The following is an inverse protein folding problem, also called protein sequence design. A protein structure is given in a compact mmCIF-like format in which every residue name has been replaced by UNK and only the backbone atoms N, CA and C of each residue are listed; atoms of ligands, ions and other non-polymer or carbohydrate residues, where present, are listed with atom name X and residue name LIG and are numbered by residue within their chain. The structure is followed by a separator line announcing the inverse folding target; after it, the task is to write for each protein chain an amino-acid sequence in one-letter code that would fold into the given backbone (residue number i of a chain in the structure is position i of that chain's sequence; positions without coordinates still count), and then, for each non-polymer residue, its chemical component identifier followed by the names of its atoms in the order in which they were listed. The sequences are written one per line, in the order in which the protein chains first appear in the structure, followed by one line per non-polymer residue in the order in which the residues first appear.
data_IF_865065008940
#
_entry.id   IF_865065008940
#
_cell.length_a   1.000
_cell.length_b   1.000
_cell.length_c   1.000
_cell.angle_alpha   90.00
_cell.angle_beta   90.00
_cell.angle_gamma   90.00
#
_symmetry.space_group_name_H-M   'P 1'
#
loop_
_entity.id
_entity.type
_entity.pdbx_description
1 polymer ?
#
# COMPACT_ATOMS: atom_id res chain seq x y z
N UNK A 1 15.62 -0.44 -8.24
CA UNK A 1 15.32 0.97 -7.82
C UNK A 1 14.39 1.03 -6.64
N UNK A 2 14.92 0.45 -5.37
CA UNK A 2 14.00 0.17 -4.19
C UNK A 2 12.86 1.02 -3.53
N UNK A 3 11.85 0.26 -3.37
CA UNK A 3 10.85 1.46 -2.35
C UNK A 3 10.78 1.22 -1.09
N UNK A 4 10.63 2.27 0.22
CA UNK A 4 10.48 2.01 1.30
C UNK A 4 9.16 2.91 2.22
N UNK A 5 8.75 1.28 2.68
CA UNK A 5 7.01 1.17 2.96
C UNK A 5 7.41 1.82 4.31
N UNK A 6 7.24 2.92 4.92
CA UNK A 6 7.28 3.66 5.95
C UNK A 6 5.78 3.73 6.39
N UNK A 7 5.31 3.74 7.78
CA UNK A 7 4.58 2.93 8.81
C UNK A 7 4.67 3.70 10.15
N UNK A 8 4.14 4.25 10.52
CA UNK A 8 3.76 4.84 11.89
C UNK A 8 3.66 3.96 13.33
N UNK A 9 5.10 3.90 13.71
CA UNK A 9 4.42 2.51 14.63
C UNK A 9 5.03 0.90 14.36
N UNK A 10 6.19 0.91 13.02
CA UNK A 10 6.22 -0.03 12.55
C UNK A 10 7.71 0.17 11.54
N UNK A 11 8.54 -1.11 11.86
CA UNK A 11 9.79 -0.69 11.20
C UNK A 11 9.45 -0.44 9.44
N UNK A 12 10.38 0.55 9.04
CA UNK A 12 10.57 0.39 7.32
C UNK A 12 11.21 -1.15 6.44
N UNK A 13 10.03 -0.76 5.97
CA UNK A 13 10.29 -1.96 4.71
C UNK A 13 10.89 -1.92 3.58
N UNK A 14 11.83 -2.44 2.85
CA UNK A 14 12.72 -2.04 1.82
C UNK A 14 12.14 -3.42 0.54
N UNK A 15 11.23 -2.81 -0.04
CA UNK A 15 10.80 -3.28 -1.40
C UNK A 15 10.83 -2.94 -2.59
N UNK A 16 10.79 -3.75 -3.63
CA UNK A 16 11.47 -3.47 -5.00
C UNK A 16 10.08 -3.29 -5.75
N UNK A 17 9.22 -3.22 -5.37
CA UNK A 17 8.05 -3.35 -6.55
C UNK A 17 6.27 -3.14 -5.68
N UNK A 18 5.46 -1.81 -6.14
CA UNK A 18 4.43 -1.73 -5.82
C UNK A 18 3.48 -2.90 -5.23
N UNK A 19 3.84 -4.35 -5.87
CA UNK A 19 2.92 -5.59 -5.36
C UNK A 19 3.48 -5.68 -3.99
N UNK A 20 4.63 -5.91 -3.63
CA UNK A 20 5.51 -6.33 -2.60
C UNK A 20 4.93 -5.57 -1.07
N UNK A 21 5.17 -4.11 -1.60
CA UNK A 21 5.26 -3.08 -0.55
C UNK A 21 3.30 -3.26 -0.29
N UNK A 22 2.25 -3.54 -0.92
CA UNK A 22 0.96 -4.14 -0.65
C UNK A 22 1.42 -5.35 0.15
N UNK A 23 1.74 -6.13 -0.64
CA UNK A 23 1.83 -7.86 0.15
C UNK A 23 2.25 -7.54 1.45
N UNK A 24 3.47 -7.17 1.52
CA UNK A 24 3.95 -6.99 2.85
C UNK A 24 3.22 -5.62 4.09
N UNK A 25 2.43 -4.92 3.83
CA UNK A 25 1.59 -4.08 3.96
C UNK A 25 0.20 -5.15 5.02
N UNK A 26 -0.50 -5.40 3.73
CA UNK A 26 -1.36 -6.81 4.06
C UNK A 26 -0.80 -7.80 5.22
N UNK A 27 0.12 -8.29 4.82
CA UNK A 27 1.03 -9.54 6.03
C UNK A 27 0.66 -8.88 6.96
N UNK A 28 1.61 -7.57 7.66
CA UNK A 28 1.74 -6.99 8.78
C UNK A 28 0.77 -7.37 9.31
N UNK A 29 -0.63 -6.19 8.22
CA UNK A 29 -2.03 -5.80 9.43
C UNK A 29 -2.57 -7.46 9.87
N UNK A 30 -2.34 -8.52 8.67
CA UNK A 30 -3.05 -9.82 8.89
C UNK A 30 -2.38 -10.27 10.25
N UNK A 31 -1.17 -10.18 10.17
CA UNK A 31 -0.15 -10.26 12.15
C UNK A 31 -0.43 -9.86 12.89
N UNK A 32 -0.66 -8.59 12.72
CA UNK A 32 -1.14 -7.58 13.69
C UNK A 32 -2.30 -8.40 14.73
N UNK A 33 -3.46 -8.62 13.99
CA UNK A 33 -4.67 -8.69 14.11
C UNK A 33 -5.34 -7.46 14.48
N UNK A 34 -5.01 -6.25 14.24
CA UNK A 34 -6.05 -5.06 14.83
C UNK A 34 -6.48 -4.56 13.30
N UNK A 35 -8.16 -4.99 13.89
CA UNK A 35 -8.76 -4.45 12.53
C UNK A 35 -8.74 -3.68 11.45
N UNK A 36 -9.14 -3.51 10.53
CA UNK A 36 -8.87 -2.39 9.69
C UNK A 36 -9.18 -0.66 9.65
N UNK A 37 -9.54 -0.56 10.75
CA UNK A 37 -10.18 0.93 11.44
C UNK A 37 -9.51 1.05 12.42
N UNK A 38 -7.63 0.31 13.21
CA UNK A 38 -7.26 0.46 13.77
C UNK A 38 -5.62 0.61 13.30
N UNK A 39 -5.62 -0.08 11.95
CA UNK A 39 -3.97 0.49 11.30
C UNK A 39 -4.03 1.17 10.86
N UNK A 40 -2.55 2.22 11.06
CA UNK A 40 -2.17 3.40 10.46
C UNK A 40 -2.13 2.92 8.92
N UNK A 41 -2.14 3.98 8.33
CA UNK A 41 -2.26 4.13 6.72
C UNK A 41 -0.09 4.25 6.60
N UNK A 42 0.46 3.05 5.42
CA UNK A 42 1.64 3.45 5.25
C UNK A 42 2.13 4.71 4.11
N UNK A 43 3.03 5.43 4.32
CA UNK A 43 3.75 5.90 3.41
C UNK A 43 4.78 5.19 2.10
N UNK A 44 5.31 5.19 1.01
CA UNK A 44 5.51 4.37 -0.03
C UNK A 44 6.31 5.41 -0.45
N UNK A 45 7.52 5.88 -0.43
CA UNK A 45 9.12 6.49 -0.27
C UNK A 45 9.66 5.77 -1.58
N UNK A 46 10.75 7.09 -2.39
CA UNK A 46 11.26 6.20 -3.26
C UNK A 46 12.75 7.66 -3.03
N UNK A 47 13.64 6.77 -3.05
CA UNK A 47 14.75 7.54 -2.74
C UNK A 47 14.73 9.13 -1.83
N UNK A 48 13.83 9.41 -1.02
CA UNK A 48 13.75 9.72 0.20
C UNK A 48 12.43 11.20 -0.26
N UNK A 49 11.52 10.68 -1.49
CA UNK A 49 10.45 11.31 -1.84
C UNK A 49 9.54 10.14 -1.69
N UNK A 50 8.26 11.25 -0.90
CA UNK A 50 6.99 9.97 -0.75
C UNK A 50 5.81 10.23 -2.56
N UNK A 51 6.66 8.88 -2.74
CA UNK A 51 5.78 8.34 -4.12
C UNK A 51 4.07 8.16 -4.32
N UNK A 52 3.93 7.21 -2.65
CA UNK A 52 2.30 7.03 -2.82
C UNK A 52 2.11 6.63 -1.20
N UNK A 53 0.97 6.50 -1.10
CA UNK A 53 0.52 6.34 0.37
C UNK A 53 -0.90 5.03 0.11
N UNK A 54 -0.32 4.08 1.01
CA UNK A 54 -1.12 2.36 1.57
C UNK A 54 -2.03 2.75 2.07
N UNK A 55 -3.35 2.40 1.79
CA UNK A 55 -4.39 2.50 2.41
C UNK A 55 -4.57 1.47 3.47
N UNK A 56 -5.36 1.52 4.56
CA UNK A 56 -5.86 -0.02 5.13
C UNK A 56 -6.03 -1.04 4.31
N UNK A 57 -6.89 -0.81 2.71
CA UNK A 57 -7.24 -2.02 1.84
C UNK A 57 -6.09 -2.77 1.62
N UNK A 58 -4.59 -2.47 1.11
CA UNK A 58 -3.61 -2.20 0.67
C UNK A 58 -3.47 -1.33 -0.72
N UNK A 59 -4.44 -0.64 -1.17
CA UNK A 59 -4.26 0.03 -1.79
C UNK A 59 -3.67 0.96 -2.10
N UNK A 60 -2.40 1.56 -2.92
CA UNK A 60 -1.16 2.18 -2.94
C UNK A 60 -2.17 3.24 -3.82
N UNK A 61 -2.17 4.70 -3.09
CA UNK A 61 -2.94 6.09 -3.91
C UNK A 61 -1.65 6.97 -3.96
N UNK A 62 -1.82 7.68 -4.48
CA UNK A 62 -0.80 8.82 -5.12
C UNK A 62 -0.83 10.01 -4.19
N UNK A 63 0.52 10.48 -3.33
CA UNK A 63 0.95 11.21 -2.59
C UNK A 63 0.07 12.41 -2.00
N UNK A 64 -0.88 12.70 -3.30
CA UNK A 64 -1.62 13.95 -3.21
C UNK A 64 -2.63 13.61 -2.57
N UNK A 65 -3.91 14.95 -2.15
CA UNK A 65 -5.18 14.40 -1.39
C UNK A 65 -6.18 13.60 -2.40
N UNK A 66 -6.50 12.33 -1.73
CA UNK A 66 -7.21 11.99 -2.67
C UNK A 66 -8.67 12.48 -3.44
N UNK A 67 -9.24 12.59 -4.48
CA UNK A 67 -10.70 12.98 -4.86
C UNK A 67 -11.24 12.00 -5.47
N UNK A 68 -12.49 12.12 -4.84
CA UNK A 68 -13.55 11.27 -5.73
C UNK A 68 -13.36 11.36 -7.70
N UNK A 69 -13.00 10.38 -8.12
CA UNK A 69 -12.59 9.76 -9.53
C UNK A 69 -11.02 9.69 -9.45
N UNK A 70 -10.21 9.83 -8.45
CA UNK A 70 -8.78 9.53 -8.59
C UNK A 70 -9.02 8.11 -8.83
N UNK A 71 -7.61 7.15 -9.43
CA UNK A 71 -7.33 5.40 -9.69
C UNK A 71 -6.44 5.91 -8.69
N UNK A 72 -6.20 4.63 -7.88
CA UNK A 72 -4.90 3.95 -7.46
C UNK A 72 -3.86 3.55 -8.29
N UNK A 73 -2.62 3.91 -7.51
CA UNK A 73 -1.62 3.79 -8.46
C UNK A 73 -1.17 2.49 -8.87
N UNK A 74 -1.85 1.27 -7.63
CA UNK A 74 -1.78 0.43 -7.50
C UNK A 74 -3.08 -0.38 -6.72
N UNK A 75 -3.79 -1.00 -7.45
CA UNK A 75 -5.03 -2.13 -6.73
C UNK A 75 -4.58 -3.01 -6.72
N UNK A 76 -4.21 -4.02 -5.58
CA UNK A 76 -4.33 -5.12 -4.97
C UNK A 76 -5.16 -6.08 -5.64
N UNK A 77 -6.75 -5.10 -5.47
CA UNK A 77 -7.93 -6.53 -5.63
C UNK A 77 -8.28 -6.63 -6.95
N UNK A 78 -7.59 -5.63 -8.03
CA UNK A 78 -7.51 -5.77 -9.72
C UNK A 78 -6.48 -6.45 -9.84
N UNK A 79 -5.56 -6.88 -9.46
CA UNK A 79 -4.39 -7.85 -9.53
C UNK A 79 -4.41 -8.89 -8.88
N UNK A 80 -5.08 -9.26 -7.81
CA UNK A 80 -6.18 -10.94 -7.42
C UNK A 80 -6.78 -11.48 -8.39
N UNK A 81 -7.59 -10.75 -9.50
CA UNK A 81 -8.34 -11.16 -10.14
C UNK A 81 -8.60 -10.46 -12.10
N UNK A 82 -7.62 -11.14 -12.68
CA UNK A 82 -7.32 -11.40 -13.74
C UNK A 82 -7.82 -12.89 -14.02
N UNK A 83 -9.25 -12.86 -13.29
CA UNK A 83 -10.04 -14.16 -13.88
C UNK A 83 -11.68 -13.87 -13.27
N UNK A 84 -11.91 -12.84 -13.78
CA UNK A 84 -13.27 -12.65 -14.43
C UNK A 84 -13.46 -11.54 -15.38
N UNK A 85 -13.94 -12.08 -16.67
CA UNK A 85 -14.73 -11.32 -17.94
C UNK A 85 -13.84 -11.39 -18.88
N UNK A 86 -14.08 -12.47 -19.93
CA UNK A 86 -14.89 -12.91 -20.65
C UNK A 86 -14.89 -14.36 -20.95
#
# INVERSE_FOLDING_TARGET
MSLTVRQAGYPDIIVETLAEASRHYCERRDQTGLGVSAFPEAELIREGIVVGRISYNGRIWHPIPWRPGDRPIYDNAACHGDEAED
#
